data_IF_627377442386
#
_entry.id   IF_627377442386
#
_cell.length_a   1.000
_cell.length_b   1.000
_cell.length_c   1.000
_cell.angle_alpha   90.00
_cell.angle_beta   90.00
_cell.angle_gamma   90.00
#
_symmetry.space_group_name_H-M   'P 1'
#
loop_
_entity.id
_entity.type
_entity.pdbx_description
1 polymer ?
#
# COMPACT_ATOMS: atom_id res chain seq x y z
N UNK A 1 -4.10 29.00 -8.76
CA UNK A 1 -5.04 28.36 -7.94
C UNK A 1 -4.03 29.33 -6.66
N UNK A 2 -5.28 29.34 -5.54
CA UNK A 2 -5.40 29.58 -4.05
C UNK A 2 -5.42 28.68 -2.80
N UNK A 3 -4.70 27.99 -2.25
CA UNK A 3 -5.17 27.16 -1.32
C UNK A 3 -5.19 27.95 0.53
N UNK A 4 -5.32 27.47 0.90
CA UNK A 4 -5.72 27.62 1.98
C UNK A 4 -5.58 26.75 3.05
N UNK A 5 -4.41 26.92 3.69
CA UNK A 5 -3.81 26.03 4.81
C UNK A 5 -4.36 26.39 6.00
N UNK A 6 -4.59 25.04 6.96
CA UNK A 6 -4.50 25.50 8.53
C UNK A 6 -3.42 25.92 9.18
N UNK A 7 -3.31 26.45 10.22
CA UNK A 7 -2.13 27.40 10.94
C UNK A 7 -0.89 26.71 10.75
N UNK A 8 -1.48 25.21 11.18
CA UNK A 8 -0.20 23.93 11.98
C UNK A 8 0.46 23.65 10.45
N UNK A 9 -0.37 23.39 9.62
CA UNK A 9 0.28 23.05 8.17
C UNK A 9 0.86 24.37 7.38
N UNK A 10 0.81 25.49 7.73
CA UNK A 10 1.61 26.83 7.20
C UNK A 10 2.65 26.73 8.13
N UNK A 11 2.76 26.80 9.50
CA UNK A 11 4.07 26.83 10.52
C UNK A 11 4.87 25.35 9.92
N UNK A 12 4.26 24.12 9.88
CA UNK A 12 4.82 22.93 8.68
C UNK A 12 5.85 23.68 7.66
N UNK A 13 4.84 23.99 6.54
CA UNK A 13 5.57 24.48 5.63
C UNK A 13 6.56 25.53 5.21
N UNK A 14 6.64 26.28 6.62
CA UNK A 14 7.23 27.67 6.81
C UNK A 14 8.60 26.87 7.21
N UNK A 15 8.31 26.04 7.78
CA UNK A 15 9.35 25.08 9.02
C UNK A 15 11.22 24.42 8.23
N UNK A 16 9.48 23.44 7.20
CA UNK A 16 10.69 23.34 5.78
C UNK A 16 11.11 23.85 4.90
N UNK A 17 10.56 25.82 4.45
CA UNK A 17 11.51 26.19 3.63
C UNK A 17 12.99 26.59 4.23
N UNK A 18 12.46 27.31 6.08
CA UNK A 18 13.32 27.87 6.40
C UNK A 18 14.96 26.96 7.10
N UNK A 19 14.27 25.58 7.07
CA UNK A 19 15.33 24.45 6.78
C UNK A 19 16.48 24.36 5.43
N UNK A 20 15.92 25.58 4.66
CA UNK A 20 16.70 25.09 3.22
C UNK A 20 17.13 24.05 2.20
N UNK A 21 15.61 22.89 3.23
CA UNK A 21 15.56 21.83 1.85
C UNK A 21 15.08 22.23 0.85
N UNK A 22 13.84 23.57 0.42
CA UNK A 22 13.00 23.42 -0.29
C UNK A 22 13.44 25.21 -0.40
N UNK A 23 13.55 26.02 -1.64
CA UNK A 23 13.51 27.36 -1.72
C UNK A 23 12.13 28.06 -1.72
N UNK A 24 10.62 27.40 -1.50
CA UNK A 24 9.21 28.09 -1.79
C UNK A 24 8.48 27.12 -1.05
N UNK A 25 7.58 27.56 -0.38
CA UNK A 25 6.48 26.98 0.21
C UNK A 25 5.51 26.03 -1.13
N UNK A 26 5.79 26.88 -2.13
CA UNK A 26 4.91 25.75 -3.50
C UNK A 26 6.23 24.46 -3.86
N UNK A 27 7.22 24.50 -3.67
CA UNK A 27 7.67 23.23 -3.35
C UNK A 27 7.72 22.25 -2.71
N UNK A 28 7.56 22.50 -1.57
CA UNK A 28 6.82 21.84 -0.15
C UNK A 28 5.21 21.18 -0.84
N UNK A 29 4.49 22.36 -0.94
CA UNK A 29 3.21 21.16 -1.10
C UNK A 29 2.97 20.65 -2.40
N UNK A 30 3.89 21.19 -3.80
CA UNK A 30 4.08 20.03 -4.89
C UNK A 30 4.79 19.00 -4.20
N UNK A 31 5.76 18.54 -3.80
CA UNK A 31 6.33 17.76 -3.48
C UNK A 31 5.29 16.57 -2.26
N UNK A 32 4.71 17.54 -1.17
CA UNK A 32 3.66 16.82 -0.93
C UNK A 32 2.22 15.97 -1.76
N UNK A 33 1.58 16.69 -2.48
CA UNK A 33 0.96 16.18 -3.66
C UNK A 33 1.58 15.35 -4.80
N UNK A 34 2.93 15.09 -5.18
CA UNK A 34 3.68 13.67 -5.55
C UNK A 34 3.32 12.66 -4.88
N UNK A 35 3.99 12.85 -3.58
CA UNK A 35 3.83 11.79 -2.46
C UNK A 35 2.59 11.16 -2.36
N UNK A 36 1.52 11.82 -2.15
CA UNK A 36 0.05 11.32 -2.01
C UNK A 36 -0.50 10.69 -3.46
N UNK A 37 -0.50 11.61 -4.60
CA UNK A 37 -0.63 11.10 -5.86
C UNK A 37 0.24 9.12 -5.92
N UNK A 38 1.02 9.48 -5.84
CA UNK A 38 2.00 8.14 -5.87
C UNK A 38 1.20 7.18 -5.19
N UNK A 39 0.67 6.96 -3.39
CA UNK A 39 -0.06 6.42 -2.32
C UNK A 39 -0.83 5.76 -2.95
N UNK A 40 -1.83 6.79 -3.80
CA UNK A 40 -3.31 6.60 -4.09
C UNK A 40 -2.75 5.74 -4.68
N UNK A 41 -2.10 5.75 -6.13
CA UNK A 41 -1.62 5.26 -7.05
C UNK A 41 -1.20 3.59 -6.54
N UNK A 42 -0.18 3.40 -5.67
CA UNK A 42 0.17 1.93 -5.06
C UNK A 42 -1.40 1.13 -4.62
N UNK A 43 -2.24 2.10 -3.87
CA UNK A 43 -3.00 1.62 -3.21
C UNK A 43 -4.14 1.24 -4.05
N UNK A 44 -4.41 1.51 -5.57
CA UNK A 44 -5.12 1.09 -6.15
C UNK A 44 -4.44 -0.01 -6.76
N UNK A 45 -3.61 -0.16 -7.30
CA UNK A 45 -2.16 -0.99 -7.36
C UNK A 45 -2.79 -2.59 -6.84
N UNK A 46 -2.65 -1.83 -5.36
CA UNK A 46 -2.71 -3.38 -4.52
C UNK A 46 -4.00 -3.94 -4.45
N UNK A 47 -5.15 -3.17 -4.30
CA UNK A 47 -6.46 -3.35 -4.11
C UNK A 47 -6.83 -4.08 -5.71
N UNK A 48 -6.78 -3.86 -7.00
CA UNK A 48 -6.30 -4.40 -8.30
C UNK A 48 -5.74 -5.84 -8.07
N UNK A 49 -4.78 -6.36 -7.72
CA UNK A 49 -4.25 -7.02 -7.84
C UNK A 49 -4.80 -7.92 -6.63
N UNK A 50 -5.73 -7.82 -5.33
CA UNK A 50 -6.27 -8.56 -4.58
C UNK A 50 -7.33 -9.04 -5.06
N UNK A 51 -8.10 -7.91 -6.08
CA UNK A 51 -9.24 -8.33 -6.35
C UNK A 51 -9.12 -9.42 -7.29
N UNK A 52 -8.01 -9.40 -8.55
CA UNK A 52 -7.66 -10.36 -9.04
C UNK A 52 -7.08 -11.97 -8.34
N UNK A 53 -7.06 -11.55 -7.29
CA UNK A 53 -6.60 -12.99 -6.18
C UNK A 53 -7.68 -13.61 -6.01
N UNK A 54 -8.94 -12.79 -5.07
CA UNK A 54 -9.86 -13.37 -5.07
C UNK A 54 -10.58 -13.99 -6.27
N UNK A 55 -11.18 -13.15 -7.20
CA UNK A 55 -11.44 -13.74 -8.65
C UNK A 55 -10.60 -15.45 -8.94
N UNK A 56 -9.68 -15.27 -9.23
CA UNK A 56 -8.67 -16.87 -9.13
C UNK A 56 -9.13 -18.00 -7.96
N UNK A 57 -9.45 -17.01 -7.06
CA UNK A 57 -9.80 -18.31 -5.64
C UNK A 57 -11.38 -18.39 -6.11
N UNK A 58 -12.21 -17.35 -6.36
CA UNK A 58 -13.58 -17.89 -6.82
C UNK A 58 -13.58 -19.01 -7.81
N UNK A 59 -12.82 -18.84 -9.30
CA UNK A 59 -12.65 -19.47 -10.11
C UNK A 59 -12.15 -21.06 -10.23
N UNK A 60 -11.18 -21.13 -8.80
CA UNK A 60 -10.66 -22.54 -8.43
C UNK A 60 -11.80 -23.32 -7.47
N UNK A 61 -12.76 -22.24 -6.86
CA UNK A 61 -13.60 -23.06 -5.87
C UNK A 61 -14.78 -23.59 -6.72
N UNK A 62 -15.27 -22.64 -8.23
CA UNK A 62 -15.86 -23.12 -9.18
C UNK A 62 -15.89 -24.43 -9.40
N UNK A 63 -14.55 -24.49 -10.11
CA UNK A 63 -13.94 -25.60 -10.78
C UNK A 63 -13.71 -26.54 -9.68
N UNK A 64 -14.09 -26.68 -8.17
CA UNK A 64 -14.08 -27.84 -7.26
C UNK A 64 -12.73 -27.74 -6.93
N UNK A 65 -11.73 -27.29 -7.49
CA UNK A 65 -10.51 -26.97 -6.60
C UNK A 65 -10.15 -26.78 -5.46
N UNK A 66 -10.79 -27.34 -4.11
CA UNK A 66 -10.53 -26.97 -3.23
C UNK A 66 -10.14 -27.60 -2.32
N UNK A 67 -9.33 -27.31 -1.40
CA UNK A 67 -8.47 -27.98 -0.26
C UNK A 67 -9.51 -27.68 1.49
N UNK A 68 -9.18 -29.04 2.03
CA UNK A 68 -9.71 -28.72 3.13
C UNK A 68 -8.35 -27.95 4.43
N UNK A 69 -9.16 -26.97 5.01
CA UNK A 69 -8.06 -26.18 5.92
C UNK A 69 -7.17 -27.28 6.65
N UNK A 70 -7.84 -28.96 7.35
CA UNK A 70 -7.00 -29.65 8.01
C UNK A 70 -5.64 -30.01 6.99
N UNK A 71 -6.55 -30.73 6.03
CA UNK A 71 -5.12 -31.17 4.77
C UNK A 71 -4.29 -30.31 4.81
N UNK A 72 -4.27 -28.56 4.26
CA UNK A 72 -3.58 -28.02 4.29
C UNK A 72 -2.93 -28.00 5.70
N UNK A 73 -3.05 -27.82 6.51
CA UNK A 73 -2.32 -27.51 8.17
C UNK A 73 -1.21 -28.45 8.23
N UNK A 74 -2.06 -29.71 7.81
CA UNK A 74 -1.24 -31.09 7.97
C UNK A 74 0.37 -31.11 6.85
N UNK A 75 -0.29 -30.54 5.83
CA UNK A 75 0.61 -30.41 4.90
C UNK A 75 1.94 -29.46 4.76
N UNK A 76 1.69 -28.30 5.58
CA UNK A 76 2.73 -27.46 6.05
C UNK A 76 3.44 -27.49 6.88
N UNK A 77 2.58 -28.28 8.26
CA UNK A 77 3.61 -28.84 9.12
C UNK A 77 4.77 -29.80 8.48
N UNK A 78 4.26 -30.71 7.94
CA UNK A 78 5.16 -31.62 7.35
C UNK A 78 6.31 -31.17 6.33
N UNK A 79 5.61 -29.80 5.70
CA UNK A 79 6.87 -28.98 4.98
C UNK A 79 8.04 -28.25 5.51
N UNK A 80 7.11 -27.79 6.86
CA UNK A 80 8.58 -27.11 7.89
C UNK A 80 9.47 -28.32 8.41
N UNK A 81 8.75 -29.21 8.85
CA UNK A 81 9.66 -30.28 9.13
C UNK A 81 10.73 -30.95 7.86
N UNK A 82 10.26 -31.42 7.30
CA UNK A 82 11.43 -31.39 6.35
C UNK A 82 12.69 -30.29 5.58
N UNK A 83 12.37 -29.43 6.10
CA UNK A 83 13.35 -28.28 5.58
C UNK A 83 14.09 -27.47 6.96
N UNK A 84 13.60 -28.20 8.22
CA UNK A 84 14.45 -27.79 9.32
C UNK A 84 15.01 -28.82 9.94
N UNK A 85 15.81 -29.34 9.17
CA UNK A 85 16.87 -29.84 9.41
C UNK A 85 18.13 -30.10 7.98
#
# INVERSE_FOLDING_TARGET
MNVSLTPELEAFVETRVKSGFYTSASEVIREGLRLLAEQDTLKQKRMALLDAEIDKGLASLQAGKSHSGQSVYDDLVARRKKYAG
#
